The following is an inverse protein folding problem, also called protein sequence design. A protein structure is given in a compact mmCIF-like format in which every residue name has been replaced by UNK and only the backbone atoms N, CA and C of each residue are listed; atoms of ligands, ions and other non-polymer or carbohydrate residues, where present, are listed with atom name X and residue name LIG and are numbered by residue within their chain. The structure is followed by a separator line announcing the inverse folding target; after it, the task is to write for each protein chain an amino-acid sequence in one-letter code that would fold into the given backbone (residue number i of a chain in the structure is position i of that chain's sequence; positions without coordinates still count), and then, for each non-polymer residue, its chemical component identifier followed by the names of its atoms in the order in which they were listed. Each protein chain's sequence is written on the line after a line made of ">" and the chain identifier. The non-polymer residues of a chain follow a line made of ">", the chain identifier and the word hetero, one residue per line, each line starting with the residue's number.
data_IF_212599780426
#
_entry.id   IF_212599780426
#
_cell.length_a   1.000
_cell.length_b   1.000
_cell.length_c   1.000
_cell.angle_alpha   90.00
_cell.angle_beta   90.00
_cell.angle_gamma   90.00
#
_symmetry.space_group_name_H-M   'P 1'
#
loop_
_entity.id
_entity.type
_entity.pdbx_description
1 polymer ?
#
# COMPACT_ATOMS: atom_id res chain seq x y z
N UNK A 1 -27.97 3.57 6.16
CA UNK A 1 -27.91 4.09 5.15
C UNK A 1 -25.99 5.05 5.08
N UNK A 2 -25.72 6.09 6.08
CA UNK A 2 -24.40 6.55 6.28
C UNK A 2 -23.67 5.42 6.14
N UNK A 3 -23.33 4.51 7.09
CA UNK A 3 -22.39 3.36 6.62
C UNK A 3 -21.83 2.87 5.69
N UNK A 4 -23.09 2.50 4.78
CA UNK A 4 -23.32 1.99 3.72
C UNK A 4 -22.19 3.56 2.40
N UNK A 5 -22.30 4.33 2.40
CA UNK A 5 -22.37 5.74 2.11
C UNK A 5 -20.57 5.83 2.43
N UNK A 6 -20.07 5.59 4.07
CA UNK A 6 -18.82 5.43 4.48
C UNK A 6 -18.09 4.37 3.71
N UNK A 7 -18.23 2.91 3.39
CA UNK A 7 -18.04 2.34 2.73
C UNK A 7 -17.69 2.30 1.53
N UNK A 8 -18.85 2.88 0.68
CA UNK A 8 -18.57 3.05 -0.35
C UNK A 8 -17.22 4.03 -0.93
N UNK A 9 -17.56 4.97 -0.42
CA UNK A 9 -16.58 6.22 -0.20
C UNK A 9 -15.22 5.48 -0.12
N UNK A 10 -14.81 4.49 1.07
CA UNK A 10 -13.64 4.46 1.18
C UNK A 10 -12.81 3.39 -0.12
N UNK A 11 -13.73 2.33 -0.65
CA UNK A 11 -13.78 1.84 -1.88
C UNK A 11 -12.95 2.52 -3.06
N UNK A 12 -13.94 3.50 -3.43
CA UNK A 12 -13.77 4.29 -5.07
C UNK A 12 -12.24 5.34 -4.36
N UNK A 13 -12.11 5.29 -3.22
CA UNK A 13 -10.78 6.13 -2.68
C UNK A 13 -9.46 5.28 -2.98
N UNK A 14 -9.71 4.26 -2.69
CA UNK A 14 -8.69 3.05 -2.71
C UNK A 14 -8.64 3.01 -4.76
N UNK A 15 -9.21 2.41 -4.70
CA UNK A 15 -9.72 2.48 -6.10
C UNK A 15 -8.47 3.79 -7.14
N UNK A 16 -9.14 4.95 -6.67
CA UNK A 16 -8.43 6.23 -7.22
C UNK A 16 -6.75 6.20 -6.97
N UNK A 17 -6.42 5.83 -5.50
CA UNK A 17 -5.17 5.62 -4.78
C UNK A 17 -4.34 5.09 -6.18
N UNK A 18 -5.12 3.43 -6.05
CA UNK A 18 -4.35 2.53 -6.99
C UNK A 18 -3.95 2.98 -8.24
N UNK A 19 -4.86 3.83 -9.19
CA UNK A 19 -4.97 4.34 -10.15
C UNK A 19 -3.46 5.52 -10.32
N UNK A 20 -3.55 6.65 -9.57
CA UNK A 20 -2.94 7.28 -9.13
C UNK A 20 -1.56 6.88 -8.96
N UNK A 21 -1.09 5.62 -8.33
CA UNK A 21 -0.13 5.36 -8.14
C UNK A 21 0.25 4.19 -9.40
N UNK A 22 -0.95 3.60 -9.92
CA UNK A 22 0.17 2.89 -11.17
C UNK A 22 0.64 3.29 -12.29
N UNK A 23 -0.18 4.94 -12.73
CA UNK A 23 0.19 5.95 -13.40
C UNK A 23 1.83 6.54 -13.11
N UNK A 24 1.73 6.63 -11.82
CA UNK A 24 3.04 7.13 -11.54
C UNK A 24 4.51 6.05 -11.84
N UNK A 25 4.11 5.08 -11.65
CA UNK A 25 4.84 4.09 -11.62
C UNK A 25 5.23 3.76 -13.59
N UNK A 26 3.62 3.71 -13.80
CA UNK A 26 4.31 3.68 -15.55
C UNK A 26 4.97 4.89 -16.20
N UNK A 27 4.81 6.12 -15.92
CA UNK A 27 5.16 7.42 -16.27
C UNK A 27 6.50 7.68 -15.93
N UNK A 28 7.27 7.48 -15.13
CA UNK A 28 8.48 7.47 -14.20
C UNK A 28 9.64 5.98 -14.22
N UNK A 29 8.88 5.24 -14.47
CA UNK A 29 10.16 4.14 -13.28
C UNK A 29 10.07 2.80 -14.62
N UNK A 30 8.79 2.46 -15.33
CA UNK A 30 8.83 2.13 -16.87
C UNK A 30 9.35 3.07 -17.97
N UNK A 31 10.58 2.38 -18.54
CA UNK A 31 11.25 2.59 -20.10
C UNK A 31 10.42 2.46 -21.13
N UNK A 32 10.42 3.10 -22.01
CA UNK A 32 9.68 2.37 -23.16
C UNK A 32 10.04 1.34 -23.68
N UNK A 33 11.18 0.40 -23.21
CA UNK A 33 11.81 -0.22 -24.47
C UNK A 33 11.94 -1.47 -23.53
N UNK A 34 11.08 -1.78 -22.65
CA UNK A 34 10.84 -3.28 -21.58
C UNK A 34 9.97 -3.90 -22.57
N UNK A 35 10.07 -5.11 -22.53
CA UNK A 35 9.00 -5.87 -23.02
C UNK A 35 7.64 -6.04 -21.31
N UNK A 36 6.64 -6.30 -21.66
CA UNK A 36 5.36 -6.17 -20.58
C UNK A 36 5.73 -7.09 -19.59
N UNK A 37 6.34 -8.05 -20.05
CA UNK A 37 6.76 -8.92 -18.70
C UNK A 37 7.43 -8.61 -17.67
N UNK A 38 9.03 -7.88 -18.12
CA UNK A 38 9.64 -6.67 -17.34
C UNK A 38 9.42 -5.84 -16.69
N UNK A 39 7.85 -5.11 -17.60
CA UNK A 39 7.20 -4.31 -16.64
C UNK A 39 6.28 -4.83 -15.59
N UNK A 40 5.55 -5.71 -15.74
CA UNK A 40 4.81 -6.43 -14.37
C UNK A 40 5.82 -6.94 -13.30
N UNK A 41 7.29 -6.96 -14.03
CA UNK A 41 8.29 -7.00 -12.24
C UNK A 41 8.60 -5.51 -11.74
N UNK A 42 8.99 -4.50 -12.54
CA UNK A 42 8.79 -3.11 -11.86
C UNK A 42 7.18 -2.76 -11.16
N UNK A 43 6.41 -3.19 -11.60
CA UNK A 43 5.25 -3.29 -10.39
C UNK A 43 4.71 -4.15 -9.63
N UNK A 44 5.58 -5.19 -9.78
CA UNK A 44 5.50 -6.25 -8.53
C UNK A 44 6.39 -5.80 -7.38
N UNK A 45 7.70 -5.59 -7.75
CA UNK A 45 8.30 -4.97 -6.77
C UNK A 45 8.27 -3.30 -6.36
N UNK A 46 7.64 -2.54 -6.93
CA UNK A 46 6.99 -1.52 -6.32
C UNK A 46 5.49 -1.81 -5.49
N UNK A 47 4.88 -2.57 -5.55
CA UNK A 47 3.81 -2.96 -4.53
C UNK A 47 4.69 -3.62 -3.33
N UNK A 48 5.68 -4.31 -3.77
CA UNK A 48 6.31 -4.63 -2.77
C UNK A 48 7.23 -3.79 -1.61
N UNK A 49 7.45 -2.87 -2.17
CA UNK A 49 7.99 -1.31 -1.36
C UNK A 49 6.82 -1.41 -0.42
N UNK A 50 5.20 -1.36 -0.59
CA UNK A 50 3.89 -0.87 -0.19
C UNK A 50 4.17 -1.78 1.62
N UNK A 51 3.94 -3.15 0.73
CA UNK A 51 4.19 -4.76 1.93
C UNK A 51 5.36 -4.40 3.49
N UNK A 52 6.51 -4.16 2.24
CA UNK A 52 7.24 -3.96 3.64
C UNK A 52 7.28 -2.93 4.25
N UNK A 53 6.84 -1.62 3.23
CA UNK A 53 6.52 -0.73 4.29
C UNK A 53 5.29 -0.96 5.79
N UNK A 54 4.51 -1.65 5.24
CA UNK A 54 3.26 -1.84 6.55
C UNK A 54 3.62 -3.25 7.38
N UNK A 55 4.06 -4.13 6.52
CA UNK A 55 4.26 -5.36 7.38
C UNK A 55 5.55 -6.56 7.55
N UNK A 56 6.55 -5.73 6.92
CA UNK A 56 7.77 -6.21 6.94
C UNK A 56 8.42 -7.00 6.30
N UNK A 57 7.58 -7.45 5.17
CA UNK A 57 7.92 -8.82 4.32
C UNK A 57 7.62 -8.22 2.63
N UNK A 58 8.13 -9.16 2.02
CA UNK A 58 7.82 -9.02 0.68
C UNK A 58 6.24 -9.73 0.21
N UNK A 59 5.84 -10.03 -0.71
CA UNK A 59 4.83 -11.23 -1.36
C UNK A 59 5.30 -12.54 -1.41
N UNK A 60 6.42 -12.32 -2.16
CA UNK A 60 7.13 -13.57 -1.45
C UNK A 60 7.28 -14.29 -0.47
N UNK A 61 7.84 -13.84 0.36
CA UNK A 61 7.87 -13.75 1.59
C UNK A 61 6.56 -14.18 2.47
N UNK A 62 5.96 -13.45 2.62
CA UNK A 62 4.57 -14.04 3.10
C UNK A 62 4.03 -15.32 2.42
N UNK A 63 4.13 -15.61 1.08
CA UNK A 63 3.93 -16.91 0.09
C UNK A 63 4.28 -17.96 0.90
N UNK A 64 5.62 -17.76 1.09
CA UNK A 64 6.22 -18.74 1.74
C UNK A 64 6.37 -19.59 3.26
N UNK A 65 5.94 -18.64 4.10
CA UNK A 65 5.62 -18.34 5.50
C UNK A 65 4.41 -18.92 5.69
N UNK A 66 3.41 -18.57 4.58
CA UNK A 66 1.80 -18.71 4.77
C UNK A 66 1.58 -20.05 3.65
N UNK A 67 2.13 -21.11 3.48
CA UNK A 67 1.66 -21.76 2.17
C UNK A 67 0.28 -22.80 2.43
N UNK A 68 -0.32 -22.58 3.73
CA UNK A 68 -1.89 -23.15 3.49
C UNK A 68 -3.01 -22.07 3.46
N UNK A 69 -2.36 -20.71 3.10
CA UNK A 69 -3.09 -19.70 3.27
C UNK A 69 -3.56 -19.39 1.32
N UNK A 70 -4.98 -19.20 1.68
CA UNK A 70 -5.18 -18.87 -0.42
C UNK A 70 -5.28 -16.95 -0.55
N UNK A 71 -4.77 -16.60 -1.33
CA UNK A 71 -5.10 -14.99 -1.26
C UNK A 71 -3.34 -14.93 -1.56
N UNK A 72 -3.26 -13.40 -0.85
CA UNK A 72 -1.89 -12.43 -0.91
C UNK A 72 -2.10 -11.91 0.77
N UNK A 73 -1.20 -11.33 1.10
CA UNK A 73 -1.33 -10.75 2.42
C UNK A 73 -2.27 -9.97 2.86
N UNK A 74 -2.73 -9.12 1.49
CA UNK A 74 -3.34 -8.17 1.86
C UNK A 74 -5.04 -8.24 1.94
N UNK A 75 -5.50 -9.68 1.35
CA UNK A 75 -6.55 -10.61 1.99
C UNK A 75 -6.62 -10.36 3.47
N UNK A 76 -5.58 -10.74 4.42
CA UNK A 76 -5.73 -11.24 5.54
C UNK A 76 -5.30 -9.81 6.32
N UNK A 77 -5.52 -8.29 5.65
CA UNK A 77 -4.90 -7.64 6.40
C UNK A 77 -6.16 -6.41 7.02
N UNK A 78 -6.08 -6.19 8.13
CA UNK A 78 -7.23 -5.48 9.38
C UNK A 78 -7.59 -4.56 8.21
N UNK A 79 -8.74 -3.83 8.47
CA UNK A 79 -9.77 -2.72 8.14
C UNK A 79 -8.24 -1.25 8.17
N UNK A 80 -8.09 -1.38 8.78
CA UNK A 80 -7.02 -0.05 9.27
C UNK A 80 -5.63 -0.24 8.49
N UNK A 81 -5.43 -1.32 8.91
CA UNK A 81 -3.71 -1.54 7.85
C UNK A 81 -4.32 -1.14 5.84
N UNK A 82 -5.41 -1.54 5.82
CA UNK A 82 -5.94 -1.50 4.63
C UNK A 82 -6.14 0.22 4.23
N UNK A 83 -6.57 0.89 5.22
CA UNK A 83 -6.64 2.40 4.94
C UNK A 83 -5.26 3.02 5.15
N UNK A 84 -4.42 2.44 5.97
CA UNK A 84 -2.82 2.68 5.62
C UNK A 84 -2.50 2.54 4.55
N UNK A 85 -2.16 1.26 4.03
CA UNK A 85 -1.54 0.88 2.22
C UNK A 85 -2.82 2.13 1.23
N UNK A 86 -3.65 1.97 1.39
CA UNK A 86 -4.44 3.03 0.53
C UNK A 86 -4.26 4.44 0.53
N UNK A 87 -3.63 5.21 1.70
CA UNK A 87 -2.73 5.82 1.84
C UNK A 87 -1.61 6.14 1.45
N UNK A 88 -0.66 5.43 1.89
CA UNK A 88 0.51 5.28 1.41
C UNK A 88 0.64 4.90 -0.73
N UNK A 89 -0.12 4.46 -0.98
CA UNK A 89 -0.16 3.97 -2.36
C UNK A 89 -0.04 5.50 -3.36
N UNK A 90 -0.65 6.86 -2.07
CA UNK A 90 -0.99 7.71 -2.95
C UNK A 90 0.08 8.70 -2.21
N UNK A 91 0.93 8.63 -0.97
CA UNK A 91 2.36 9.43 -0.91
C UNK A 91 3.76 8.28 -1.67
N UNK A 92 3.45 7.14 -2.34
CA UNK A 92 4.52 6.92 -3.01
C UNK A 92 4.32 7.09 -4.39
N UNK A 93 3.00 7.30 -4.94
CA UNK A 93 3.06 8.43 -6.31
C UNK A 93 3.61 9.57 -5.91
N UNK A 94 3.20 10.55 -5.39
CA UNK A 94 4.35 11.85 -4.92
C UNK A 94 5.84 11.79 -4.84
N UNK A 95 6.42 10.39 -4.31
CA UNK A 95 7.41 10.65 -3.47
C UNK A 95 8.19 10.09 -5.06
N UNK A 96 7.27 8.94 -6.16
CA UNK A 96 8.12 8.98 -7.02
C UNK A 96 8.23 9.87 -8.09
N UNK A 97 7.05 10.70 -8.22
CA UNK A 97 7.25 12.68 -9.03
C UNK A 97 7.78 13.02 -8.66
N UNK A 98 8.26 13.54 -7.51
CA UNK A 98 9.62 13.99 -6.60
C UNK A 98 10.80 13.07 -7.06
N UNK A 99 10.90 11.98 -7.52
CA UNK A 99 12.36 11.59 -8.00
C UNK A 99 13.05 10.21 -6.73
N UNK A 100 12.52 10.27 -5.44
CA UNK A 100 12.62 10.14 -4.49
C UNK A 100 13.30 8.18 -4.99
N UNK A 101 14.34 7.92 -4.80
CA UNK A 101 15.06 6.61 -4.70
C UNK A 101 13.75 5.68 -3.90
N UNK A 102 13.93 4.30 -4.58
CA UNK A 102 13.05 2.93 -3.65
C UNK A 102 13.46 2.75 -2.16
N UNK A 103 14.75 3.21 -2.17
CA UNK A 103 15.32 2.80 -0.42
C UNK A 103 14.89 4.02 -0.20
N UNK A 104 14.86 5.23 -0.26
CA UNK A 104 14.34 6.32 0.67
C UNK A 104 12.43 6.69 0.93
N UNK A 105 11.99 6.29 -0.21
CA UNK A 105 10.87 5.74 0.17
C UNK A 105 10.18 5.08 1.04
N UNK A 106 10.72 3.65 0.85
CA UNK A 106 10.41 2.87 1.66
C UNK A 106 10.63 3.31 3.16
N UNK A 107 11.70 3.73 3.30
CA UNK A 107 11.81 4.44 5.23
C UNK A 107 11.20 5.09 5.15
N UNK A 108 10.30 6.61 4.03
CA UNK A 108 9.55 7.66 4.65
C UNK A 108 7.94 6.61 4.76
N UNK A 109 7.44 5.85 4.05
CA UNK A 109 6.46 5.22 4.30
C UNK A 109 6.49 4.46 5.13
N UNK A 110 7.84 3.72 5.39
CA UNK A 110 6.87 2.57 6.93
C UNK A 110 7.05 4.01 8.09
N UNK A 111 7.93 4.84 8.20
CA UNK A 111 7.42 5.70 9.38
C UNK A 111 6.31 6.79 9.59
N UNK A 112 5.90 6.84 8.45
CA UNK A 112 3.92 7.11 8.29
C UNK A 112 3.34 5.38 8.91
N UNK A 113 3.28 4.46 7.73
CA UNK A 113 2.65 3.58 8.56
C UNK A 113 2.13 3.29 9.87
N UNK A 114 3.74 3.17 10.58
CA UNK A 114 3.96 3.22 12.01
C UNK A 114 3.30 4.58 12.72
N UNK A 115 3.23 5.61 12.10
CA UNK A 115 2.28 6.75 12.99
C UNK A 115 1.00 6.57 12.21
N UNK A 116 0.96 6.25 11.52
CA UNK A 116 -0.70 6.29 11.43
C UNK A 116 -1.29 4.86 12.27
N UNK A 117 -1.28 3.64 11.88
CA UNK A 117 -0.95 2.83 12.99
C UNK A 117 -1.41 3.08 14.69
N UNK A 118 -0.29 4.05 15.05
CA UNK A 118 -0.56 4.21 16.40
C UNK A 118 -1.99 5.31 16.58
N UNK A 119 -1.69 5.85 15.30
CA UNK A 119 -3.13 6.90 15.92
C UNK A 119 -4.36 6.28 15.52
N UNK A 120 -4.48 5.23 14.44
CA UNK A 120 -5.50 4.28 14.53
C UNK A 120 -6.21 3.39 15.97
N UNK A 121 -5.18 2.93 16.44
CA UNK A 121 -4.95 2.49 17.72
C UNK A 121 -5.77 3.43 19.03
N UNK A 122 -4.97 4.59 18.93
CA UNK A 122 -5.20 5.35 19.91
C UNK A 122 -6.72 5.73 20.52
N UNK A 123 -7.50 5.73 18.63
CA UNK A 123 -9.03 6.45 18.32
C UNK A 123 -9.37 5.09 18.85
N UNK A 124 -9.57 3.97 18.32
CA UNK A 124 -9.99 2.67 18.77
C UNK A 124 -9.61 2.29 20.79
N UNK A 125 -9.00 2.76 21.02
CA UNK A 125 -8.39 2.53 22.44
C UNK A 125 -9.98 3.73 23.43
N UNK A 126 -9.80 4.92 22.86
CA UNK A 126 -10.84 6.21 23.45
C UNK A 126 -12.15 5.59 22.90
N UNK A 127 -12.51 4.76 21.92
CA UNK A 127 -13.68 4.52 21.59
C UNK A 127 -14.34 2.99 22.69
N UNK A 128 -13.16 3.02 23.01
CA UNK A 128 -13.73 1.25 24.07
C UNK A 128 -13.91 1.73 25.69
N UNK A 129 -12.93 3.23 25.40
CA UNK A 129 -13.37 3.45 27.02
C UNK A 129 -14.27 4.44 27.58
N UNK A 130 -15.44 4.90 26.64
CA UNK A 130 -16.24 5.79 26.71
C UNK A 130 -17.92 4.45 26.29
#
# INVERSE_FOLDING_TARGET
>A
EQAQIGWSAKRELSKINYHIHTDAIKQHLIPQEITPQQASMIYASEADILNVAMFGMTALEWRDTHPNLKGNIRDYASINELICLSNMENLNAVFINEGLTPKDRLIKLNQIAIQQMSILEDIKNKKLLK
#
